data_IF_933008460832
#
_entry.id   IF_933008460832
#
_cell.length_a   1.000
_cell.length_b   1.000
_cell.length_c   1.000
_cell.angle_alpha   90.00
_cell.angle_beta   90.00
_cell.angle_gamma   90.00
#
_symmetry.space_group_name_H-M   'P 1'
#
loop_
_entity.id
_entity.type
_entity.pdbx_description
1 polymer ?
#
# COMPACT_ATOMS: atom_id res chain seq x y z
N UNK A 1 9.41 6.86 20.62
CA UNK A 1 9.18 7.40 19.25
C UNK A 1 8.54 6.19 19.07
N UNK A 2 7.34 6.75 17.64
CA UNK A 2 6.69 5.98 16.65
C UNK A 2 6.90 6.28 15.56
N UNK A 3 6.84 5.27 14.70
CA UNK A 3 6.11 5.41 12.86
C UNK A 3 4.69 6.19 12.80
N UNK A 4 5.00 7.57 12.41
CA UNK A 4 3.44 7.93 12.17
C UNK A 4 2.74 7.90 10.48
N UNK A 5 4.10 7.72 9.49
CA UNK A 5 3.62 7.73 8.41
C UNK A 5 4.72 7.01 7.25
N UNK A 6 4.30 6.07 6.26
CA UNK A 6 5.22 6.10 5.15
C UNK A 6 4.67 6.86 3.82
N UNK A 7 4.92 7.37 3.11
CA UNK A 7 4.53 8.12 1.80
C UNK A 7 4.58 7.74 0.73
N UNK A 8 3.79 7.53 -0.67
CA UNK A 8 4.29 6.90 -1.38
C UNK A 8 4.31 8.52 -2.92
N UNK A 9 4.32 7.61 -3.34
CA UNK A 9 4.05 8.39 -5.39
C UNK A 9 2.71 7.79 -6.02
N UNK A 10 2.14 8.98 -6.96
CA UNK A 10 1.46 7.73 -7.60
C UNK A 10 0.61 9.12 -8.89
N UNK A 11 0.08 8.41 -9.73
CA UNK A 11 -0.03 9.34 -11.16
C UNK A 11 -1.47 8.98 -11.08
N UNK A 12 -2.13 8.52 -10.29
CA UNK A 12 -3.62 8.08 -10.52
C UNK A 12 -4.25 8.43 -8.43
N UNK A 13 -4.49 9.77 -7.91
CA UNK A 13 -4.76 10.12 -6.80
C UNK A 13 -5.64 9.45 -5.91
N UNK A 14 -6.88 9.54 -6.72
CA UNK A 14 -8.29 8.53 -6.23
C UNK A 14 -8.41 7.02 -6.27
N UNK A 15 -7.56 6.57 -7.43
CA UNK A 15 -7.45 4.71 -7.24
C UNK A 15 -6.59 4.70 -6.46
N UNK A 16 -5.63 5.17 -6.15
CA UNK A 16 -4.70 5.15 -5.41
C UNK A 16 -5.39 4.72 -3.49
N UNK A 17 -5.75 6.05 -3.29
CA UNK A 17 -6.85 6.04 -2.35
C UNK A 17 -7.73 5.01 -2.08
N UNK A 18 -8.68 4.54 -2.77
CA UNK A 18 -9.81 3.87 -3.21
C UNK A 18 -9.37 2.38 -3.15
N UNK A 19 -7.82 1.64 -3.31
CA UNK A 19 -7.41 0.40 -2.89
C UNK A 19 -7.31 0.06 -2.08
N UNK A 20 -6.77 1.46 -0.93
CA UNK A 20 -6.61 1.28 0.36
C UNK A 20 -7.07 1.32 1.54
N UNK A 21 -8.68 1.96 0.72
CA UNK A 21 -9.75 2.19 1.65
C UNK A 21 -10.13 0.43 1.86
N UNK A 22 -10.50 -0.34 0.28
CA UNK A 22 -11.28 -0.96 -0.27
C UNK A 22 -10.35 -2.30 0.52
N UNK A 23 -8.80 -2.78 0.62
CA UNK A 23 -8.27 -3.74 0.98
C UNK A 23 -8.31 -3.81 2.18
N UNK A 24 -7.73 -2.68 2.90
CA UNK A 24 -7.19 -2.52 4.19
C UNK A 24 -7.86 -1.61 5.21
N UNK A 25 -9.12 -1.52 5.22
CA UNK A 25 -9.81 -1.29 5.72
C UNK A 25 -9.62 0.11 6.18
N UNK A 26 -8.52 1.60 5.69
CA UNK A 26 -8.32 2.61 5.71
C UNK A 26 -9.45 3.85 5.44
N UNK A 27 -9.12 4.57 6.50
CA UNK A 27 -10.38 5.61 6.45
C UNK A 27 -8.85 6.72 5.93
N UNK A 28 -9.79 7.95 4.81
CA UNK A 28 -9.17 8.96 4.14
C UNK A 28 -9.78 9.82 4.89
N UNK A 29 -8.80 10.92 4.72
CA UNK A 29 -9.21 12.85 5.37
C UNK A 29 -9.72 12.55 3.89
N UNK A 30 -10.32 14.23 3.70
CA UNK A 30 -10.58 15.17 2.94
C UNK A 30 -8.97 15.52 2.03
N UNK A 31 -9.27 15.42 0.81
CA UNK A 31 -7.69 16.06 0.03
C UNK A 31 -7.53 17.15 0.19
N UNK A 32 -6.38 16.61 -0.01
CA UNK A 32 -5.42 18.48 0.32
C UNK A 32 -4.85 18.57 -1.55
N UNK A 33 -4.68 20.00 -1.37
CA UNK A 33 -4.50 20.16 -2.67
C UNK A 33 -3.66 21.94 -2.62
N UNK A 34 -2.54 21.68 -3.31
CA UNK A 34 -1.37 22.61 -3.41
C UNK A 34 -1.47 22.90 -5.03
N UNK A 35 -1.99 24.12 -5.55
CA UNK A 35 -2.10 24.70 -6.98
C UNK A 35 -0.76 25.01 -7.11
N UNK A 36 -0.28 25.74 -6.21
CA UNK A 36 1.16 26.54 -6.68
C UNK A 36 2.22 25.90 -6.96
N UNK A 37 1.69 24.47 -6.11
CA UNK A 37 3.57 23.15 -6.72
C UNK A 37 2.86 21.87 -7.30
N UNK A 38 1.17 21.99 -7.90
CA UNK A 38 0.59 20.80 -8.30
C UNK A 38 0.84 19.68 -7.75
N UNK A 39 0.44 19.93 -6.38
CA UNK A 39 0.64 18.64 -5.66
C UNK A 39 -0.66 18.37 -4.76
N UNK A 40 -1.23 17.06 -4.60
CA UNK A 40 -2.43 16.97 -4.06
C UNK A 40 -1.67 15.57 -3.28
N UNK A 41 -2.92 15.26 -1.95
CA UNK A 41 -2.71 14.15 -1.35
C UNK A 41 -3.35 13.64 -0.31
N UNK A 42 -3.70 12.19 -0.13
CA UNK A 42 -4.74 11.73 0.80
C UNK A 42 -3.79 11.04 2.07
N UNK A 43 -4.26 11.32 3.29
CA UNK A 43 -3.64 10.89 4.42
C UNK A 43 -4.81 9.37 4.69
N UNK A 44 -4.62 8.00 4.24
CA UNK A 44 -5.28 7.03 4.84
C UNK A 44 -4.98 6.30 6.40
N UNK A 45 -5.34 6.54 7.30
CA UNK A 45 -5.39 5.60 8.46
C UNK A 45 -5.71 5.12 8.66
N UNK A 46 -4.75 3.50 9.39
CA UNK A 46 -5.26 2.90 9.48
C UNK A 46 -5.51 2.08 11.03
N UNK A 47 -5.90 1.12 11.63
CA UNK A 47 -6.17 0.31 12.54
C UNK A 47 -4.60 0.69 13.49
N UNK A 48 -4.22 1.22 14.41
CA UNK A 48 -2.74 1.30 15.93
C UNK A 48 -2.44 2.26 15.13
N UNK A 49 -3.11 3.22 13.85
CA UNK A 49 -3.06 4.83 14.11
C UNK A 49 -1.70 5.06 13.18
N UNK A 50 -1.14 4.11 12.61
CA UNK A 50 0.14 4.75 11.23
C UNK A 50 -1.08 5.30 10.13
N UNK A 51 -0.22 6.23 9.22
CA UNK A 51 -1.40 6.74 7.98
C UNK A 51 -0.28 5.86 6.74
N UNK A 52 -1.06 6.13 5.49
CA UNK A 52 -0.08 6.19 4.42
C UNK A 52 -0.74 7.49 3.93
N UNK A 53 0.36 8.41 3.36
CA UNK A 53 0.28 9.54 2.71
C UNK A 53 0.99 8.87 1.16
N UNK A 54 -0.14 9.10 0.46
CA UNK A 54 -0.58 8.95 -1.05
C UNK A 54 -0.57 10.85 -1.54
N UNK A 55 0.23 10.88 -2.25
CA UNK A 55 0.80 12.02 -2.96
C UNK A 55 0.82 11.85 -4.54
N UNK A 56 0.54 12.88 -5.41
CA UNK A 56 0.60 13.12 -6.46
C UNK A 56 1.27 14.54 -6.78
N UNK A 57 1.71 14.94 -7.64
CA UNK A 57 2.37 15.81 -8.00
C UNK A 57 2.75 15.68 -9.64
N UNK A 58 2.19 17.15 -10.25
CA UNK A 58 2.36 16.96 -11.77
C UNK A 58 3.64 16.34 -12.61
N UNK A 59 5.05 16.88 -11.94
CA UNK A 59 6.06 16.77 -12.63
C UNK A 59 7.07 15.44 -12.34
N UNK A 60 6.07 14.76 -10.80
CA UNK A 60 6.85 13.53 -10.77
C UNK A 60 5.70 12.38 -11.73
N UNK A 61 6.69 12.03 -12.79
CA UNK A 61 5.74 10.69 -14.02
C UNK A 61 7.11 9.83 -14.27
N UNK A 62 7.97 9.39 -13.15
CA UNK A 62 8.72 8.27 -13.66
C UNK A 62 8.23 6.98 -13.23
N UNK A 63 7.36 6.41 -13.74
CA UNK A 63 7.07 4.87 -13.25
C UNK A 63 8.48 4.19 -13.20
N UNK A 64 8.62 2.91 -11.90
CA UNK A 64 9.81 2.27 -11.96
C UNK A 64 9.43 0.67 -11.46
N UNK A 65 9.83 -0.24 -11.92
CA UNK A 65 9.75 -1.68 -11.38
C UNK A 65 10.93 -2.03 -10.87
N UNK A 66 12.44 -1.60 -10.90
CA UNK A 66 13.18 -1.67 -10.35
C UNK A 66 13.43 -1.87 -9.00
N UNK A 67 14.34 -2.47 -8.46
CA UNK A 67 14.60 -3.06 -7.31
C UNK A 67 15.40 -1.55 -6.92
N UNK A 68 15.75 -1.09 -5.87
CA UNK A 68 16.37 0.25 -5.98
C UNK A 68 17.00 -0.19 -4.59
N UNK A 69 17.95 0.74 -4.10
CA UNK A 69 18.27 1.15 -2.38
C UNK A 69 17.49 2.02 -1.87
N UNK A 70 16.50 1.89 -1.34
CA UNK A 70 15.27 2.59 -0.30
C UNK A 70 14.20 1.67 -0.06
N UNK A 71 13.45 2.57 -0.23
CA UNK A 71 11.62 2.02 0.18
C UNK A 71 10.87 1.04 -0.21
N UNK A 72 11.17 -0.88 0.54
CA UNK A 72 11.61 -1.56 -0.83
C UNK A 72 9.93 -2.27 -0.60
N UNK A 73 9.37 -2.18 0.19
CA UNK A 73 8.19 -2.45 0.65
C UNK A 73 7.13 -2.00 2.19
N UNK A 74 6.21 -2.29 2.14
CA UNK A 74 5.10 -2.32 3.88
C UNK A 74 4.28 -3.39 3.90
N UNK A 75 3.89 -3.27 5.34
CA UNK A 75 3.28 -4.51 5.62
C UNK A 75 2.62 -3.94 6.59
N UNK A 76 1.27 -4.79 6.26
CA UNK A 76 -0.19 -4.83 7.03
C UNK A 76 -0.18 -6.20 7.77
N UNK A 77 -0.98 -6.16 9.07
CA UNK A 77 -0.74 -7.27 9.82
C UNK A 77 -2.39 -7.43 9.83
N UNK A 78 -3.21 -8.92 9.59
CA UNK A 78 -4.04 -9.58 9.12
C UNK A 78 -4.99 -10.07 10.31
N UNK A 79 -3.77 -10.69 11.36
CA UNK A 79 -3.45 -11.17 12.44
C UNK A 79 -4.11 -12.73 12.85
N UNK A 80 -4.01 -13.44 11.66
CA UNK A 80 -3.96 -14.70 11.32
C UNK A 80 -3.70 -15.29 10.04
N UNK A 81 -2.82 -16.53 9.62
CA UNK A 81 -2.79 -17.29 8.69
C UNK A 81 -3.87 -17.42 7.40
N UNK A 82 -5.11 -17.52 8.19
CA UNK A 82 -6.16 -17.93 7.28
C UNK A 82 -6.60 -16.46 6.53
N UNK A 83 -6.39 -15.49 7.16
CA UNK A 83 -6.82 -14.51 7.13
C UNK A 83 -5.59 -13.52 5.55
N UNK A 84 -4.32 -13.89 6.00
CA UNK A 84 -3.56 -14.13 4.71
C UNK A 84 -3.69 -14.56 3.63
N UNK A 85 -4.45 -15.83 3.59
CA UNK A 85 -4.86 -16.69 2.60
C UNK A 85 -5.86 -16.29 1.75
N UNK A 86 -7.25 -15.96 2.80
CA UNK A 86 -7.88 -14.59 2.20
C UNK A 86 -8.00 -13.90 1.47
N UNK A 87 -7.08 -12.75 2.17
CA UNK A 87 -6.71 -11.34 1.49
C UNK A 87 -6.05 -11.58 -0.25
N UNK A 88 -4.86 -12.73 0.17
CA UNK A 88 -4.36 -13.14 -1.49
C UNK A 88 -5.28 -13.49 -2.21
N UNK A 89 -6.20 -14.23 -2.25
CA UNK A 89 -7.43 -14.82 -2.91
C UNK A 89 -8.23 -13.60 -3.67
N UNK A 90 -8.40 -12.93 -2.39
CA UNK A 90 -9.50 -11.73 -2.73
C UNK A 90 -8.58 -11.06 -4.04
N UNK A 91 -7.02 -10.41 -3.38
CA UNK A 91 -6.63 -9.75 -4.33
C UNK A 91 -6.08 -10.25 -5.82
N UNK A 92 -6.30 -11.97 -5.83
CA UNK A 92 -6.28 -12.48 -7.28
C UNK A 92 -7.48 -12.70 -7.93
N UNK A 93 -8.63 -12.85 -6.99
CA UNK A 93 -9.58 -12.35 -8.14
C UNK A 93 -10.15 -11.14 -8.44
N UNK A 94 -9.91 -10.11 -7.84
CA UNK A 94 -10.30 -9.13 -8.43
C UNK A 94 -8.75 -8.01 -9.33
N UNK A 95 -8.06 -8.97 -9.59
CA UNK A 95 -7.13 -9.08 -11.01
C UNK A 95 -5.75 -8.00 -10.48
N UNK A 96 -5.61 -8.12 -9.12
CA UNK A 96 -4.01 -7.71 -8.99
C UNK A 96 -3.09 -9.17 -8.73
N UNK A 97 -2.11 -8.61 -8.95
CA UNK A 97 -1.07 -9.61 -9.48
C UNK A 97 0.39 -9.64 -8.06
N UNK A 98 -0.24 -11.26 -7.62
CA UNK A 98 0.43 -11.58 -6.27
C UNK A 98 2.23 -11.80 -6.57
N UNK A 99 2.90 -11.61 -5.98
CA UNK A 99 4.02 -11.43 -6.25
C UNK A 99 4.60 -12.34 -5.13
N UNK A 100 4.29 -12.75 -4.18
CA UNK A 100 4.69 -13.59 -2.85
C UNK A 100 3.39 -14.28 -2.56
N UNK A 101 3.50 -15.68 -2.77
CA UNK A 101 2.43 -16.65 -2.60
C UNK A 101 2.52 -16.67 -1.37
N UNK A 102 0.98 -17.15 -0.31
CA UNK A 102 1.35 -17.14 1.15
C UNK A 102 2.58 -18.71 1.66
N UNK A 103 2.93 -18.15 2.53
CA UNK A 103 4.21 -18.76 3.09
C UNK A 103 4.57 -18.47 4.34
N UNK A 104 5.22 -19.58 5.03
CA UNK A 104 5.99 -19.00 6.32
C UNK A 104 8.31 -18.78 5.18
N UNK A 105 8.08 -17.40 5.73
CA UNK A 105 9.66 -16.72 5.38
C UNK A 105 10.31 -17.89 6.85
N UNK A 106 11.81 -17.57 5.98
CA UNK A 106 12.85 -18.00 6.59
C UNK A 106 13.17 -17.32 8.14
N UNK A 107 12.76 -15.87 8.17
CA UNK A 107 12.85 -15.54 9.59
C UNK A 107 11.18 -15.66 10.47
N UNK A 108 10.13 -16.13 9.82
CA UNK A 108 9.17 -16.78 10.47
C UNK A 108 7.71 -16.17 10.84
N UNK A 109 7.79 -15.20 10.14
CA UNK A 109 6.49 -14.41 9.58
C UNK A 109 5.62 -15.90 8.81
N UNK A 110 4.29 -15.40 8.53
CA UNK A 110 3.55 -16.09 7.16
C UNK A 110 2.99 -15.01 7.01
N UNK A 111 3.31 -15.22 5.41
CA UNK A 111 2.72 -13.83 4.70
C UNK A 111 2.70 -14.38 3.43
N UNK A 112 1.63 -13.08 2.43
CA UNK A 112 1.66 -13.29 1.02
C UNK A 112 2.20 -11.80 0.75
N UNK A 113 2.43 -11.74 -0.57
CA UNK A 113 2.46 -10.37 -1.38
C UNK A 113 1.97 -10.07 -2.70
N UNK A 114 1.45 -8.56 -2.53
CA UNK A 114 0.75 -7.97 -3.79
C UNK A 114 1.11 -6.85 -4.16
N UNK A 115 1.22 -6.44 -5.25
CA UNK A 115 1.61 -5.38 -5.85
C UNK A 115 0.01 -4.17 -5.60
N UNK A 116 0.11 -3.32 -5.16
CA UNK A 116 -0.56 -2.18 -4.97
C UNK A 116 -0.85 -1.70 -6.58
N UNK A 117 -2.17 -0.60 -6.68
CA UNK A 117 -1.97 -0.54 -8.59
C UNK A 117 -0.90 0.58 -9.48
N UNK A 118 -0.28 1.19 -8.47
CA UNK A 118 1.42 2.21 -8.85
C UNK A 118 2.64 0.50 -8.57
N UNK A 119 2.21 -0.67 -8.42
CA UNK A 119 3.45 -1.29 -8.72
C UNK A 119 4.18 -1.71 -6.87
N UNK A 120 3.76 -0.74 -6.35
CA UNK A 120 4.25 -0.47 -4.98
C UNK A 120 4.20 -1.93 -4.37
N UNK A 121 5.09 -2.71 -3.62
CA UNK A 121 5.26 -3.97 -3.08
C UNK A 121 4.22 -3.80 -1.77
N UNK A 122 2.97 -4.41 -1.33
CA UNK A 122 2.36 -4.47 -0.30
C UNK A 122 2.53 -5.86 0.51
N UNK A 123 2.69 -6.30 1.35
CA UNK A 123 2.36 -7.29 2.23
C UNK A 123 1.48 -7.49 3.16
N UNK A 124 1.07 -8.57 3.28
CA UNK A 124 0.31 -9.32 4.25
C UNK A 124 0.39 -10.10 5.29
N UNK A 125 0.64 -9.96 6.61
CA UNK A 125 0.83 -10.76 7.21
C UNK A 125 0.01 -11.56 8.56
N UNK A 126 0.32 -12.44 9.02
CA UNK A 126 -0.54 -13.34 9.87
C UNK A 126 -0.08 -12.61 11.36
#
# INVERSE_FOLDING_TARGET
MQLTHIAIWTNELERSRDFYIKYFNGKSNEKYVNPKKGFASYFVTFEGGASLEIMQRTDITRETADVFIGLAHFAFSTGSKEKVDVMIERFRSDGYKIVGEPRTTGDGYYEGAVLDPDGNIVEVIA
#
